data_IF_073579298888
#
_entry.id   IF_073579298888
#
_cell.length_a   1.000
_cell.length_b   1.000
_cell.length_c   1.000
_cell.angle_alpha   90.00
_cell.angle_beta   90.00
_cell.angle_gamma   90.00
#
_symmetry.space_group_name_H-M   'P 1'
#
loop_
_entity.id
_entity.type
_entity.pdbx_description
1 polymer ?
#
# COMPACT_ATOMS: atom_id res chain seq x y z
N UNK A 1 52.21 16.19 -25.81
CA UNK A 1 51.06 15.12 -26.38
C UNK A 1 49.67 15.51 -25.83
N UNK A 2 48.50 15.10 -27.05
CA UNK A 2 47.26 15.59 -25.89
C UNK A 2 46.87 13.97 -25.79
N UNK A 3 47.03 13.37 -24.63
CA UNK A 3 46.55 12.63 -24.15
C UNK A 3 44.39 12.18 -24.26
N UNK A 4 44.12 11.27 -25.64
CA UNK A 4 42.82 11.07 -26.16
C UNK A 4 42.14 10.33 -25.12
N UNK A 5 40.94 10.76 -24.06
CA UNK A 5 40.55 9.89 -23.33
C UNK A 5 39.27 9.80 -24.11
N UNK A 6 38.64 8.36 -23.95
CA UNK A 6 37.70 8.41 -24.27
C UNK A 6 36.82 7.57 -23.85
N UNK A 7 35.45 7.62 -23.68
CA UNK A 7 34.49 7.45 -23.04
C UNK A 7 33.12 6.97 -23.75
N UNK A 8 33.11 5.28 -23.26
CA UNK A 8 31.74 4.76 -23.49
C UNK A 8 30.75 4.98 -22.39
N UNK A 9 29.78 5.36 -22.48
CA UNK A 9 28.63 5.46 -21.73
C UNK A 9 27.64 4.68 -22.03
N UNK A 10 27.17 3.78 -21.18
CA UNK A 10 26.29 2.73 -21.41
C UNK A 10 24.98 3.06 -20.68
N UNK A 11 23.62 3.60 -21.44
CA UNK A 11 22.59 3.63 -20.60
C UNK A 11 21.81 2.53 -20.56
N UNK A 12 21.19 2.85 -19.23
CA UNK A 12 20.37 1.43 -19.11
C UNK A 12 18.80 1.92 -19.52
N UNK A 13 18.11 1.22 -19.79
CA UNK A 13 17.02 0.82 -20.73
C UNK A 13 16.11 1.10 -19.31
N UNK A 14 15.23 2.49 -18.81
CA UNK A 14 13.91 2.53 -18.01
C UNK A 14 12.97 0.53 -18.24
N UNK A 15 12.52 0.28 -17.80
CA UNK A 15 11.45 -0.98 -17.41
C UNK A 15 10.99 -0.91 -16.41
N UNK A 16 9.89 -1.76 -16.63
CA UNK A 16 8.89 -1.95 -15.85
C UNK A 16 9.38 -2.48 -14.21
N UNK A 17 9.97 -4.14 -15.05
CA UNK A 17 10.77 -4.62 -13.84
C UNK A 17 12.30 -3.97 -13.64
N UNK A 18 12.39 -4.32 -11.79
CA UNK A 18 13.18 -3.27 -11.67
C UNK A 18 14.79 -4.01 -11.78
N UNK A 19 15.75 -3.40 -12.62
CA UNK A 19 17.09 -3.66 -12.78
C UNK A 19 17.94 -3.89 -11.43
N UNK A 20 18.77 -5.20 -11.66
CA UNK A 20 19.13 -5.25 -10.06
C UNK A 20 20.96 -5.80 -10.23
N UNK A 21 21.64 -5.15 -9.73
CA UNK A 21 23.07 -5.48 -9.66
C UNK A 21 23.89 -5.54 -11.16
N UNK A 22 23.36 -4.96 -11.98
CA UNK A 22 23.68 -5.66 -13.44
C UNK A 22 25.39 -4.97 -13.51
N UNK A 23 26.43 -5.39 -13.49
CA UNK A 23 27.99 -5.19 -13.78
C UNK A 23 27.88 -5.90 -15.36
N UNK A 24 27.97 -5.17 -16.32
CA UNK A 24 28.39 -6.18 -17.50
C UNK A 24 30.04 -5.92 -17.76
N UNK A 25 30.40 -7.41 -18.30
CA UNK A 25 32.08 -6.88 -18.37
C UNK A 25 32.07 -6.51 -20.03
N UNK A 26 32.76 -5.11 -20.08
CA UNK A 26 33.21 -4.74 -21.34
C UNK A 26 34.48 -5.24 -21.51
N UNK A 27 34.40 -5.53 -22.99
CA UNK A 27 35.81 -6.09 -23.81
C UNK A 27 36.17 -5.19 -24.94
N UNK A 28 36.97 -4.57 -25.52
CA UNK A 28 37.22 -3.62 -26.54
C UNK A 28 38.76 -4.32 -27.13
N UNK A 29 38.69 -5.00 -28.28
CA UNK A 29 39.52 -5.66 -29.01
C UNK A 29 39.45 -4.98 -30.19
N UNK A 30 40.57 -5.15 -31.02
CA UNK A 30 40.51 -4.54 -32.42
C UNK A 30 40.82 -3.10 -32.56
N UNK A 31 40.90 -2.50 -31.81
CA UNK A 31 40.49 -0.72 -31.71
C UNK A 31 41.91 -0.08 -31.54
N UNK A 32 43.38 -0.26 -31.93
CA UNK A 32 44.35 -0.43 -32.07
C UNK A 32 44.97 0.74 -33.33
N UNK A 33 44.12 0.76 -34.35
CA UNK A 33 44.18 2.06 -35.16
C UNK A 33 43.56 2.79 -34.98
N UNK A 34 42.48 3.25 -33.87
CA UNK A 34 41.91 4.33 -33.21
C UNK A 34 43.28 5.02 -31.98
N UNK A 35 44.96 4.44 -31.56
CA UNK A 35 45.11 4.39 -30.60
C UNK A 35 44.26 4.04 -29.51
N UNK A 36 43.27 3.53 -29.37
CA UNK A 36 42.49 2.95 -28.01
C UNK A 36 43.22 1.46 -27.72
N UNK A 37 43.95 1.03 -26.60
CA UNK A 37 44.85 -0.39 -26.40
C UNK A 37 43.40 -1.51 -26.37
N UNK A 38 43.92 -2.76 -25.65
CA UNK A 38 42.72 -3.37 -25.77
C UNK A 38 42.29 -3.33 -24.35
N UNK A 39 40.82 -3.18 -23.99
CA UNK A 39 40.23 -3.71 -22.62
C UNK A 39 39.57 -4.59 -22.67
N UNK A 40 40.15 -5.57 -21.55
CA UNK A 40 39.70 -6.94 -21.11
C UNK A 40 39.03 -7.36 -20.11
N UNK A 41 37.63 -7.25 -19.88
CA UNK A 41 36.88 -7.72 -19.01
C UNK A 41 36.78 -6.54 -18.05
N UNK A 42 36.33 -5.37 -18.01
CA UNK A 42 36.40 -4.00 -17.50
C UNK A 42 34.78 -4.38 -17.06
N UNK A 43 34.61 -4.47 -15.95
CA UNK A 43 33.39 -4.52 -15.10
C UNK A 43 32.98 -3.44 -14.91
N UNK A 44 31.72 -2.87 -15.51
CA UNK A 44 31.30 -1.70 -15.51
C UNK A 44 30.27 -1.62 -13.87
N UNK A 45 30.61 -0.47 -13.78
CA UNK A 45 29.63 -0.12 -12.51
C UNK A 45 28.30 0.36 -12.77
N UNK A 46 27.66 -0.71 -11.68
CA UNK A 46 25.87 -0.72 -12.28
C UNK A 46 25.36 1.37 -12.15
N UNK A 47 24.86 1.26 -12.89
CA UNK A 47 24.02 2.94 -13.52
C UNK A 47 22.68 3.02 -12.70
N UNK A 48 21.99 1.79 -12.08
CA UNK A 48 20.97 2.04 -11.46
C UNK A 48 20.66 2.22 -9.93
N UNK A 49 20.28 3.25 -9.85
CA UNK A 49 20.09 3.60 -8.00
C UNK A 49 19.19 2.51 -7.56
N UNK A 50 18.85 2.00 -6.15
CA UNK A 50 18.32 1.07 -5.62
C UNK A 50 16.75 1.66 -5.68
N UNK A 51 15.87 0.34 -5.76
CA UNK A 51 14.61 0.54 -5.37
C UNK A 51 13.85 -0.13 -4.59
N UNK A 52 12.90 0.19 -4.18
CA UNK A 52 11.92 -0.95 -3.15
C UNK A 52 11.37 -1.86 -4.38
N UNK A 53 11.56 -2.98 -3.72
CA UNK A 53 11.04 -4.13 -4.59
C UNK A 53 9.54 -4.88 -4.34
N UNK A 54 9.82 -4.65 -2.48
CA UNK A 54 8.54 -5.31 -2.13
C UNK A 54 8.12 -4.61 -0.67
N UNK A 55 6.91 -4.18 -0.11
CA UNK A 55 6.24 -3.92 1.04
C UNK A 55 5.65 -4.97 1.27
N UNK A 56 5.93 -5.59 2.23
CA UNK A 56 4.63 -6.54 3.36
C UNK A 56 4.46 -5.85 4.39
N UNK A 57 3.45 -5.86 4.93
CA UNK A 57 2.90 -5.27 6.39
C UNK A 57 2.27 -6.91 6.51
N UNK A 58 3.03 -7.65 7.93
CA UNK A 58 2.42 -8.18 8.60
C UNK A 58 1.64 -7.42 9.61
N UNK A 59 0.21 -8.23 9.71
CA UNK A 59 -0.81 -7.93 10.91
C UNK A 59 -0.61 -8.70 11.76
N UNK A 60 -0.19 -8.13 13.36
CA UNK A 60 -0.40 -8.70 14.90
C UNK A 60 -1.27 -9.12 14.87
N UNK A 61 -1.75 -10.58 16.01
CA UNK A 61 -3.28 -10.70 16.48
C UNK A 61 -3.55 -10.22 17.30
N UNK A 62 -2.88 -8.60 17.91
CA UNK A 62 -3.82 -7.82 18.41
C UNK A 62 -4.69 -6.57 18.11
N UNK A 63 -5.44 -6.16 18.76
CA UNK A 63 -6.32 -5.50 18.62
C UNK A 63 -5.76 -3.96 18.03
N UNK A 64 -4.71 -3.70 18.63
CA UNK A 64 -3.81 -2.33 17.98
C UNK A 64 -3.30 -2.51 16.63
N UNK A 65 -2.93 -1.21 16.20
CA UNK A 65 -2.22 -1.48 15.29
C UNK A 65 -0.50 -1.31 15.47
N UNK A 66 0.01 -0.71 16.93
CA UNK A 66 0.63 -0.79 16.96
C UNK A 66 2.22 -1.67 17.42
N UNK A 67 1.54 -2.82 16.56
CA UNK A 67 2.46 -3.93 17.02
C UNK A 67 2.52 -4.55 15.24
N UNK A 68 1.86 -4.28 14.16
CA UNK A 68 2.13 -4.98 13.02
C UNK A 68 2.95 -4.52 12.39
N UNK A 69 4.61 -5.09 12.05
CA UNK A 69 5.02 -4.87 11.31
C UNK A 69 5.26 -5.13 9.61
N UNK A 70 6.07 -3.73 9.62
CA UNK A 70 6.41 -3.78 8.17
C UNK A 70 7.68 -3.91 7.66
N UNK A 71 7.85 -4.82 6.62
CA UNK A 71 8.93 -5.41 5.80
C UNK A 71 9.29 -4.70 4.68
N UNK A 72 10.38 -4.10 4.41
CA UNK A 72 10.65 -3.36 3.27
C UNK A 72 11.93 -3.99 2.73
N UNK A 73 11.97 -4.88 1.36
CA UNK A 73 12.94 -5.49 0.81
C UNK A 73 12.97 -4.40 -0.68
N UNK A 74 14.38 -4.42 -0.45
CA UNK A 74 14.99 -3.20 -1.63
C UNK A 74 15.57 -4.25 -2.75
N UNK A 75 15.58 -3.76 -4.34
CA UNK A 75 16.27 -4.36 -5.02
C UNK A 75 17.67 -4.32 -5.32
N UNK A 76 18.31 -4.03 -4.06
CA UNK A 76 20.30 -4.72 -4.20
C UNK A 76 20.55 -4.12 -2.46
N UNK A 77 21.61 -4.18 -2.35
CA UNK A 77 22.16 -4.15 -0.72
C UNK A 77 22.28 -2.57 -0.71
N UNK A 78 22.05 -2.12 0.05
CA UNK A 78 21.82 0.26 0.54
C UNK A 78 22.69 0.21 1.26
N UNK A 79 23.46 1.57 1.27
CA UNK A 79 23.77 2.53 2.17
C UNK A 79 23.07 3.40 2.77
N UNK A 80 23.66 3.94 3.57
CA UNK A 80 23.43 5.31 3.59
C UNK A 80 24.07 6.22 3.10
N UNK A 81 23.48 7.69 2.60
CA UNK A 81 23.97 8.47 1.42
C UNK A 81 25.80 8.50 2.06
N UNK A 82 26.67 8.72 3.11
CA UNK A 82 27.62 8.65 4.16
C UNK A 82 28.71 7.51 3.60
N UNK A 83 28.17 6.57 3.08
CA UNK A 83 28.74 5.09 2.84
C UNK A 83 28.90 4.46 3.89
N UNK A 84 27.60 4.09 5.03
CA UNK A 84 27.29 3.91 6.32
C UNK A 84 26.22 2.77 5.71
N UNK A 85 26.53 1.25 6.77
CA UNK A 85 25.32 0.72 6.81
C UNK A 85 24.03 1.65 7.58
N UNK A 86 22.88 0.82 7.60
CA UNK A 86 21.97 1.44 7.77
C UNK A 86 22.15 1.36 9.33
N UNK A 87 21.65 1.67 10.13
CA UNK A 87 21.68 1.69 11.56
C UNK A 87 19.76 1.38 12.16
N UNK A 88 19.57 0.52 13.19
CA UNK A 88 18.22 0.57 13.82
C UNK A 88 17.67 1.68 14.34
N UNK A 89 18.88 2.68 14.79
CA UNK A 89 18.38 4.13 15.04
C UNK A 89 17.59 5.11 13.88
N UNK A 90 17.70 4.52 12.44
CA UNK A 90 17.54 5.35 11.31
C UNK A 90 16.31 5.41 11.52
N UNK A 91 15.28 6.60 11.08
CA UNK A 91 13.86 7.13 11.13
C UNK A 91 13.24 6.61 9.53
N UNK A 92 12.14 5.58 9.65
CA UNK A 92 11.55 5.68 8.80
C UNK A 92 10.85 6.63 7.84
N UNK A 93 10.77 7.57 8.31
CA UNK A 93 10.00 8.64 7.73
C UNK A 93 11.03 9.65 7.04
N UNK A 94 12.21 9.54 7.27
CA UNK A 94 13.19 10.14 6.52
C UNK A 94 13.81 9.25 5.18
N UNK A 95 13.42 7.59 5.48
CA UNK A 95 13.98 7.05 4.00
C UNK A 95 12.74 6.77 3.13
N UNK A 96 11.46 7.07 3.52
CA UNK A 96 10.52 6.83 2.62
C UNK A 96 9.37 7.46 2.59
N UNK A 97 8.62 7.82 1.45
CA UNK A 97 7.12 8.33 1.75
C UNK A 97 6.52 7.29 1.46
N UNK A 98 4.76 7.63 1.99
CA UNK A 98 3.69 6.62 1.98
C UNK A 98 3.27 7.31 0.78
N UNK A 99 1.93 6.87 0.32
CA UNK A 99 1.19 7.12 -1.10
C UNK A 99 -0.08 6.68 -0.92
N UNK A 100 -1.09 7.25 -1.36
CA UNK A 100 -2.40 7.07 -1.68
C UNK A 100 -2.95 7.27 -2.99
N UNK A 101 -3.03 5.99 -3.87
CA UNK A 101 -3.75 6.43 -5.09
C UNK A 101 -5.21 7.05 -5.06
N UNK A 102 -5.45 8.03 -6.12
CA UNK A 102 -6.54 8.46 -6.33
C UNK A 102 -7.54 7.77 -7.49
N UNK A 103 -8.58 7.58 -7.35
CA UNK A 103 -9.11 6.65 -9.00
C UNK A 103 -9.42 7.53 -10.11
N UNK A 104 -9.02 9.03 -9.81
CA UNK A 104 -9.04 10.21 -11.35
C UNK A 104 -7.80 10.87 -11.78
N UNK A 105 -6.13 10.67 -10.93
CA UNK A 105 -5.64 11.68 -11.84
C UNK A 105 -4.01 10.95 -11.19
N UNK A 106 -4.16 10.29 -10.24
CA UNK A 106 -2.68 10.39 -9.52
C UNK A 106 -2.15 9.79 -8.00
N UNK A 107 -1.11 10.08 -7.33
CA UNK A 107 -0.96 9.38 -6.23
C UNK A 107 -1.00 10.48 -5.07
N UNK A 108 -1.25 10.92 -4.18
CA UNK A 108 -1.52 11.66 -3.26
C UNK A 108 -0.28 11.35 -1.83
N UNK A 109 0.36 12.08 -1.06
CA UNK A 109 1.55 11.78 -0.11
C UNK A 109 0.95 11.97 1.28
N UNK A 110 1.23 11.34 1.58
CA UNK A 110 0.72 11.00 3.18
C UNK A 110 1.91 11.29 4.16
N UNK A 111 2.60 11.75 4.87
CA UNK A 111 3.25 12.29 5.52
C UNK A 111 3.63 11.83 6.63
N UNK A 112 2.60 11.86 6.93
CA UNK A 112 1.75 12.14 8.88
C UNK A 112 1.97 10.36 9.18
N UNK A 113 1.95 9.01 8.24
CA UNK A 113 2.39 8.00 8.10
C UNK A 113 3.28 7.18 8.77
N UNK A 114 4.42 7.54 8.84
CA UNK A 114 5.56 7.31 9.68
C UNK A 114 5.95 8.12 10.47
N UNK A 115 5.14 9.20 10.99
CA UNK A 115 6.37 9.77 12.25
C UNK A 115 5.51 9.27 13.60
N UNK A 116 6.72 9.13 14.07
CA UNK A 116 6.63 8.82 16.17
C UNK A 116 6.96 7.03 15.36
N UNK A 117 7.65 6.65 14.40
CA UNK A 117 8.46 5.19 14.30
C UNK A 117 10.03 5.97 14.96
N UNK A 118 10.62 5.24 15.94
CA UNK A 118 11.56 5.82 15.89
C UNK A 118 13.05 5.01 15.46
N UNK A 119 12.28 4.13 14.97
CA UNK A 119 13.49 3.19 14.08
C UNK A 119 13.47 1.86 13.48
N UNK A 120 14.33 1.09 13.06
CA UNK A 120 14.02 0.03 12.76
C UNK A 120 14.46 -1.03 13.54
N UNK A 121 13.34 -1.93 13.42
CA UNK A 121 13.26 -3.60 14.43
C UNK A 121 14.53 -4.31 13.83
N UNK A 122 14.53 -4.57 12.63
CA UNK A 122 15.72 -5.54 12.21
C UNK A 122 16.40 -4.86 10.79
N UNK A 123 17.39 -4.63 10.57
CA UNK A 123 18.06 -4.02 9.05
C UNK A 123 18.96 -5.63 8.78
N UNK A 124 18.70 -5.77 7.71
CA UNK A 124 20.15 -6.30 6.87
C UNK A 124 20.40 -5.81 5.62
N UNK A 125 21.30 -5.97 4.44
CA UNK A 125 21.80 -5.41 3.11
C UNK A 125 20.88 -4.92 2.38
N UNK A 126 19.83 -5.63 2.15
CA UNK A 126 18.50 -5.60 1.48
C UNK A 126 17.23 -5.09 1.98
N UNK A 127 16.89 -6.03 3.48
CA UNK A 127 15.97 -6.03 4.32
C UNK A 127 15.85 -4.87 5.14
N UNK A 128 15.08 -4.28 5.27
CA UNK A 128 14.48 -3.66 6.77
C UNK A 128 12.98 -3.81 7.02
N UNK A 129 13.12 -3.88 8.59
CA UNK A 129 11.79 -3.89 9.47
C UNK A 129 11.22 -2.97 10.18
N UNK A 130 10.19 -2.60 10.33
CA UNK A 130 9.84 -1.89 11.44
C UNK A 130 8.64 -2.23 12.01
N UNK A 131 8.05 -1.36 13.26
CA UNK A 131 6.58 -1.35 13.78
C UNK A 131 6.10 -0.36 13.42
N UNK A 132 4.90 -0.42 13.21
CA UNK A 132 3.64 0.58 13.34
C UNK A 132 3.46 1.17 14.56
N UNK A 133 4.64 1.67 15.31
CA UNK A 133 4.29 2.13 16.72
C UNK A 133 3.33 3.39 17.35
N UNK A 134 3.50 4.00 15.81
CA UNK A 134 2.52 5.34 16.12
C UNK A 134 0.91 5.08 16.01
N UNK A 135 0.65 3.78 15.73
CA UNK A 135 -0.90 2.88 15.52
C UNK A 135 -1.30 3.50 14.52
N UNK A 136 -0.66 3.98 13.13
CA UNK A 136 -1.30 3.89 11.83
C UNK A 136 -1.84 2.82 10.99
N UNK A 137 -2.54 3.05 10.54
CA UNK A 137 -3.35 1.58 9.92
C UNK A 137 -2.63 1.72 8.29
N UNK A 138 -1.25 1.40 7.32
CA UNK A 138 -1.12 0.81 6.59
C UNK A 138 -1.97 -0.30 5.69
N UNK A 139 -2.40 -0.08 4.92
CA UNK A 139 -3.39 -0.82 3.92
C UNK A 139 -3.32 -0.99 2.89
N UNK A 140 -3.36 -2.28 1.76
CA UNK A 140 -3.31 -2.58 0.60
C UNK A 140 -3.60 -1.12 -0.27
N UNK A 141 -3.92 -0.44 0.08
CA UNK A 141 -4.21 1.31 -0.44
C UNK A 141 -3.03 1.88 -0.55
N UNK A 142 -2.41 1.77 0.36
CA UNK A 142 -1.14 2.51 0.35
C UNK A 142 0.26 1.77 -0.69
N UNK A 143 0.82 2.97 -0.93
CA UNK A 143 2.03 2.69 -1.98
C UNK A 143 3.44 3.26 -0.91
N UNK A 144 4.28 2.36 -1.11
CA UNK A 144 6.14 3.19 -0.33
C UNK A 144 7.05 3.27 -1.55
N UNK A 145 7.55 4.42 -1.48
CA UNK A 145 8.74 4.37 -2.46
C UNK A 145 10.03 4.98 -1.35
N UNK A 146 10.60 4.78 -2.42
CA UNK A 146 12.58 5.48 -1.53
C UNK A 146 12.31 7.08 -1.41
N UNK A 147 12.63 7.30 -0.52
CA UNK A 147 12.35 9.28 0.04
C UNK A 147 13.66 10.24 -1.10
N UNK A 148 13.41 11.06 -1.72
CA UNK A 148 14.02 11.45 -2.46
C UNK A 148 13.94 13.15 -2.85
N UNK A 149 14.92 13.55 -3.19
CA UNK A 149 14.83 15.16 -2.70
C UNK A 149 16.08 15.55 -4.22
N UNK A 150 15.43 16.86 -4.67
CA UNK A 150 16.51 17.56 -5.54
C UNK A 150 17.18 18.72 -5.12
N UNK A 151 18.20 18.65 -4.95
CA UNK A 151 19.31 20.06 -4.54
C UNK A 151 19.05 21.35 -5.25
N UNK A 152 19.67 22.41 -4.91
CA UNK A 152 19.26 23.76 -5.70
C UNK A 152 20.14 23.23 -7.29
N UNK A 153 21.02 22.60 -6.82
CA UNK A 153 22.08 22.23 -8.41
C UNK A 153 21.14 21.03 -9.16
N UNK A 154 20.06 20.52 -8.94
CA UNK A 154 19.21 19.85 -9.71
C UNK A 154 19.77 18.34 -9.48
N UNK A 155 21.08 17.84 -8.48
CA UNK A 155 21.30 16.67 -8.16
C UNK A 155 20.20 15.93 -7.45
N UNK A 156 20.35 14.56 -7.25
CA UNK A 156 19.37 13.93 -6.42
C UNK A 156 19.97 13.62 -4.84
N UNK A 157 19.38 13.70 -3.95
CA UNK A 157 19.86 13.39 -2.73
C UNK A 157 18.46 12.35 -2.15
N UNK A 158 19.16 11.23 -1.70
CA UNK A 158 18.40 10.08 -0.62
C UNK A 158 18.98 9.88 0.57
N UNK A 159 18.35 9.63 1.21
CA UNK A 159 19.08 8.75 2.48
C UNK A 159 19.30 7.40 2.25
N UNK A 160 19.31 6.80 1.13
CA UNK A 160 19.77 5.51 1.08
C UNK A 160 20.53 5.58 -0.36
N UNK A 161 21.66 4.80 -0.77
CA UNK A 161 22.03 4.99 -2.14
C UNK A 161 22.25 3.28 -2.18
N UNK A 162 22.99 2.64 -3.65
CA UNK A 162 23.34 1.77 -3.56
C UNK A 162 24.54 1.20 -3.01
N UNK A 163 25.48 -0.06 -2.37
CA UNK A 163 26.16 -0.44 -1.63
C UNK A 163 27.31 -1.10 -2.37
N UNK A 164 28.39 -0.25 -3.15
CA UNK A 164 29.02 -0.66 -4.07
C UNK A 164 30.55 -0.06 -2.67
N UNK A 165 31.58 -1.24 -3.28
CA UNK A 165 33.07 -1.44 -2.87
C UNK A 165 33.24 0.02 -2.46
N UNK A 166 33.35 1.17 -3.49
CA UNK A 166 34.10 2.16 -3.42
C UNK A 166 33.49 3.35 -3.01
N UNK A 167 32.21 3.09 -2.12
CA UNK A 167 31.22 4.29 -1.36
C UNK A 167 31.02 5.22 -2.90
N UNK A 168 30.78 4.77 -4.01
CA UNK A 168 30.26 5.65 -4.43
C UNK A 168 28.34 5.33 -5.47
N UNK A 169 28.10 4.98 -4.72
CA UNK A 169 27.08 3.93 -5.25
C UNK A 169 25.86 5.35 -5.61
N UNK A 170 24.60 4.61 -6.52
CA UNK A 170 23.97 5.48 -7.38
C UNK A 170 22.62 5.91 -6.65
N UNK A 171 21.98 7.11 -6.21
CA UNK A 171 20.62 7.50 -5.45
C UNK A 171 19.52 6.66 -6.40
N UNK A 172 18.77 6.46 -5.76
CA UNK A 172 17.54 6.53 -6.31
C UNK A 172 17.21 7.31 -7.08
N UNK A 173 16.30 7.00 -8.39
CA UNK A 173 15.93 8.55 -8.87
C UNK A 173 14.90 9.22 -8.40
N UNK A 174 14.51 10.62 -9.05
CA UNK A 174 13.53 11.09 -8.10
C UNK A 174 12.19 10.55 -8.26
N UNK A 175 11.62 9.79 -9.35
CA UNK A 175 10.16 9.78 -9.51
C UNK A 175 10.48 7.40 -9.61
N UNK A 176 11.20 7.13 -8.73
CA UNK A 176 11.35 5.85 -8.54
C UNK A 176 10.04 5.37 -7.60
N UNK A 177 9.70 3.48 -8.28
CA UNK A 177 8.88 3.07 -8.12
C UNK A 177 7.78 3.24 -6.77
N UNK A 178 6.71 3.61 -7.21
CA UNK A 178 5.63 3.38 -5.91
C UNK A 178 5.28 1.63 -5.84
N UNK A 179 5.77 1.49 -4.60
CA UNK A 179 5.28 -0.39 -4.59
C UNK A 179 4.03 -0.33 -3.71
N UNK A 180 3.01 -1.40 -3.66
CA UNK A 180 1.93 -1.51 -2.97
C UNK A 180 2.45 -2.04 -2.01
N UNK A 181 1.71 -2.05 -0.81
CA UNK A 181 1.62 -2.18 0.57
C UNK A 181 0.90 -3.74 0.16
N UNK A 182 1.46 -4.83 0.51
CA UNK A 182 0.81 -6.27 0.51
C UNK A 182 0.99 -6.71 2.35
N UNK A 183 -0.66 -6.81 2.63
CA UNK A 183 -0.95 -6.86 3.66
C UNK A 183 -1.14 -8.14 3.93
N UNK A 184 -0.60 -9.09 4.73
CA UNK A 184 -0.85 -10.32 5.54
C UNK A 184 -0.75 -11.14 6.94
N UNK A 185 -1.52 -11.76 7.05
CA UNK A 185 -1.59 -11.80 8.36
C UNK A 185 -3.13 -12.44 8.54
N UNK A 186 -4.17 -12.53 10.00
CA UNK A 186 -4.98 -12.28 10.51
C UNK A 186 -6.10 -11.74 10.00
N UNK A 187 -7.26 -12.48 9.38
CA UNK A 187 -8.26 -11.28 9.22
C UNK A 187 -9.02 -11.15 9.80
N UNK A 188 -8.95 -9.42 10.10
CA UNK A 188 -10.22 -8.89 11.21
C UNK A 188 -11.44 -9.72 11.08
N UNK A 189 -12.44 -9.38 12.35
CA UNK A 189 -13.38 -10.10 12.33
C UNK A 189 -14.19 -8.59 13.40
N UNK A 190 -13.75 -7.56 13.36
CA UNK A 190 -14.20 -6.12 13.21
C UNK A 190 -14.02 -5.61 12.20
N UNK A 191 -15.20 -4.52 12.09
CA UNK A 191 -15.36 -3.08 11.26
C UNK A 191 -15.68 -2.07 12.08
N UNK A 192 -14.83 -1.03 11.72
CA UNK A 192 -14.71 0.36 12.16
C UNK A 192 -15.61 1.51 11.32
N UNK A 193 -17.09 1.22 11.67
CA UNK A 193 -17.83 2.47 10.47
C UNK A 193 -17.15 3.85 10.63
N UNK A 194 -16.86 4.33 9.72
CA UNK A 194 -16.57 5.55 9.91
C UNK A 194 -17.21 6.33 8.70
N UNK A 195 -17.55 8.19 9.21
CA UNK A 195 -17.50 8.63 10.14
C UNK A 195 -18.16 8.11 11.25
N UNK A 196 -17.74 8.24 12.18
CA UNK A 196 -18.62 7.74 13.81
C UNK A 196 -18.66 8.62 14.95
N UNK A 197 -19.72 9.39 15.40
CA UNK A 197 -21.15 9.71 14.44
C UNK A 197 -20.97 10.17 12.97
N UNK A 198 -22.24 9.71 12.50
CA UNK A 198 -21.99 10.56 11.21
C UNK A 198 -23.96 11.32 11.57
N UNK A 199 -24.10 11.49 10.25
CA UNK A 199 -25.56 12.33 9.88
C UNK A 199 -26.33 11.75 8.83
N UNK A 200 -27.24 11.66 8.41
CA UNK A 200 -27.73 11.13 6.93
C UNK A 200 -27.42 11.85 5.55
N UNK A 201 -27.08 10.95 4.65
CA UNK A 201 -26.72 12.20 3.23
C UNK A 201 -27.87 11.38 1.98
N UNK A 202 -28.39 12.34 1.12
CA UNK A 202 -29.02 11.42 0.11
C UNK A 202 -28.37 12.01 -0.96
N UNK A 203 -26.98 12.51 -1.32
CA UNK A 203 -25.88 13.31 -2.07
C UNK A 203 -25.56 12.71 -3.25
N UNK A 204 -24.59 11.16 -2.51
CA UNK A 204 -24.65 10.66 -3.61
C UNK A 204 -25.23 8.92 -3.77
N UNK A 205 -26.05 8.89 -2.93
CA UNK A 205 -27.00 7.53 -2.97
C UNK A 205 -28.33 7.95 -2.57
N UNK A 206 -28.95 7.57 -3.34
CA UNK A 206 -30.47 8.20 -2.90
C UNK A 206 -31.42 7.57 -1.74
N UNK A 207 -31.88 7.90 -1.29
CA UNK A 207 -32.92 7.22 0.02
C UNK A 207 -33.44 6.19 -0.51
N UNK A 208 -33.02 5.39 1.17
CA UNK A 208 -33.38 3.99 0.78
C UNK A 208 -32.67 2.96 -0.11
N UNK A 209 -31.85 3.45 -1.02
CA UNK A 209 -31.08 2.70 -1.87
C UNK A 209 -29.74 2.52 -0.73
N UNK A 210 -29.08 1.02 -0.32
CA UNK A 210 -28.03 0.52 0.12
C UNK A 210 -27.66 -0.27 -0.72
N UNK A 211 -26.74 -0.33 -1.54
CA UNK A 211 -25.81 -1.12 -2.78
C UNK A 211 -24.73 -1.93 -1.47
N UNK A 212 -24.78 -3.05 -1.32
CA UNK A 212 -23.42 -4.16 -1.05
C UNK A 212 -22.26 -4.03 -2.26
N UNK A 213 -21.78 -3.10 -2.25
CA UNK A 213 -20.74 -3.37 -3.39
C UNK A 213 -19.18 -2.46 -2.78
N UNK A 214 -18.27 -2.55 -3.25
CA UNK A 214 -16.84 -1.68 -3.17
C UNK A 214 -17.60 -0.42 -3.66
N UNK A 215 -17.16 0.58 -3.26
CA UNK A 215 -17.74 2.18 -3.67
C UNK A 215 -16.19 3.05 -2.91
N UNK A 216 -15.27 2.83 -3.57
CA UNK A 216 -13.97 3.58 -3.24
C UNK A 216 -14.16 4.82 -3.04
N UNK A 217 -14.63 5.64 -4.36
CA UNK A 217 -15.68 7.01 -3.92
C UNK A 217 -16.16 8.12 -2.31
N UNK A 218 -16.73 6.86 -1.93
CA UNK A 218 -17.41 7.37 -0.67
C UNK A 218 -16.51 7.52 0.59
N UNK A 219 -15.44 7.19 0.64
CA UNK A 219 -14.16 7.72 1.72
C UNK A 219 -14.13 9.18 1.01
N UNK A 220 -13.86 9.51 0.02
CA UNK A 220 -13.83 11.28 -0.10
C UNK A 220 -14.95 11.94 0.02
N UNK A 221 -16.29 11.37 -0.02
CA UNK A 221 -17.69 11.47 0.17
C UNK A 221 -17.77 11.70 1.49
N UNK A 222 -17.42 10.71 2.39
CA UNK A 222 -17.64 11.09 4.02
C UNK A 222 -16.32 11.91 4.10
N UNK A 223 -15.18 12.27 3.97
CA UNK A 223 -14.27 12.68 4.62
C UNK A 223 -14.32 14.02 4.70
N UNK A 224 -14.98 14.81 3.15
CA UNK A 224 -15.69 15.83 3.10
C UNK A 224 -16.42 16.67 3.64
N UNK A 225 -17.70 15.66 3.59
CA UNK A 225 -18.95 15.60 3.87
C UNK A 225 -19.64 15.45 5.60
N UNK A 226 -18.43 15.19 6.15
CA UNK A 226 -18.73 14.12 7.29
C UNK A 226 -20.63 13.89 7.70
N UNK A 227 -20.90 13.04 6.44
CA UNK A 227 -21.95 12.46 5.93
C UNK A 227 -21.98 10.94 5.76
N UNK A 228 -22.99 10.14 5.99
CA UNK A 228 -23.01 8.85 5.22
C UNK A 228 -21.87 8.21 6.07
N UNK A 229 -22.00 6.36 5.68
CA UNK A 229 -21.18 6.03 6.63
C UNK A 229 -20.45 4.84 5.90
N UNK A 230 -19.24 4.22 6.23
CA UNK A 230 -18.68 3.31 5.31
C UNK A 230 -18.46 2.26 6.29
N UNK A 231 -18.45 1.07 5.97
CA UNK A 231 -18.18 0.17 6.31
C UNK A 231 -17.00 -0.62 5.88
N UNK A 232 -15.66 -0.51 6.59
CA UNK A 232 -14.67 -1.19 5.38
C UNK A 232 -14.44 -2.36 5.83
N UNK A 233 -14.77 -3.14 5.05
CA UNK A 233 -14.76 -4.74 5.69
C UNK A 233 -13.27 -5.72 4.86
N UNK A 234 -13.00 -6.17 6.08
CA UNK A 234 -11.50 -6.75 5.44
C UNK A 234 -11.79 -7.71 5.11
N UNK A 235 -11.30 -7.97 3.20
CA UNK A 235 -11.12 -9.34 2.97
C UNK A 235 -10.18 -9.97 2.01
N UNK A 236 -9.92 -11.05 2.49
CA UNK A 236 -8.56 -11.71 0.95
C UNK A 236 -9.59 -12.01 0.16
N UNK A 237 -8.41 -11.57 -1.10
CA UNK A 237 -8.94 -11.51 -2.29
C UNK A 237 -7.98 -13.62 -2.60
N UNK A 238 -9.01 -14.42 -2.55
CA UNK A 238 -8.80 -15.70 -3.26
C UNK A 238 -7.88 -15.84 -4.78
N UNK A 239 -7.02 -16.60 -4.68
CA UNK A 239 -6.45 -16.94 -5.94
C UNK A 239 -7.26 -17.88 -6.78
N UNK A 240 -8.13 -18.58 -6.58
CA UNK A 240 -9.01 -19.39 -7.19
C UNK A 240 -10.11 -18.55 -7.69
N UNK A 241 -10.20 -18.59 -9.04
CA UNK A 241 -11.44 -17.86 -9.82
C UNK A 241 -12.74 -17.79 -9.89
N UNK A 242 -12.72 -19.35 -9.28
CA UNK A 242 -13.93 -20.24 -8.72
C UNK A 242 -15.09 -19.56 -6.91
N UNK A 243 -13.43 -19.31 -6.45
CA UNK A 243 -14.20 -18.88 -5.18
C UNK A 243 -14.54 -17.70 -5.19
N UNK A 244 -15.77 -17.10 -4.52
CA UNK A 244 -16.78 -16.31 -4.26
C UNK A 244 -16.94 -15.85 -3.28
N UNK A 245 -17.04 -14.46 -2.78
CA UNK A 245 -17.09 -13.82 -1.53
C UNK A 245 -18.31 -13.04 -1.67
N UNK A 246 -19.53 -13.62 -0.31
CA UNK A 246 -20.68 -12.97 -0.08
C UNK A 246 -20.60 -12.17 1.06
N UNK A 247 -21.34 -10.98 1.20
CA UNK A 247 -21.58 -10.36 2.38
C UNK A 247 -23.18 -9.83 2.50
N UNK A 248 -23.05 -10.15 4.10
CA UNK A 248 -24.79 -9.75 4.25
C UNK A 248 -24.78 -8.27 5.17
N UNK A 249 -25.24 -7.61 5.21
CA UNK A 249 -25.28 -6.57 6.26
C UNK A 249 -26.37 -6.22 6.72
N UNK A 250 -26.93 -5.83 7.92
CA UNK A 250 -28.14 -5.70 8.59
C UNK A 250 -28.09 -5.23 9.57
N UNK A 251 -28.44 -3.85 9.47
CA UNK A 251 -28.11 -2.61 10.51
C UNK A 251 -29.83 -2.34 11.47
N UNK A 252 -29.87 -2.43 12.37
CA UNK A 252 -30.62 -2.20 13.53
C UNK A 252 -30.60 -1.20 14.33
N UNK A 253 -31.92 -0.39 14.58
CA UNK A 253 -31.67 0.51 15.47
C UNK A 253 -31.80 -0.18 17.16
N UNK A 254 -32.02 0.94 17.83
CA UNK A 254 -31.64 0.63 19.54
C UNK A 254 -32.60 -0.71 20.12
N UNK A 255 -34.05 -0.36 19.44
CA UNK A 255 -34.61 -1.43 20.29
C UNK A 255 -34.63 -2.72 19.93
N UNK A 256 -34.21 -3.06 18.36
CA UNK A 256 -33.70 -4.07 17.56
C UNK A 256 -34.58 -4.52 16.17
N UNK A 257 -35.35 -2.89 15.86
CA UNK A 257 -35.98 -2.83 14.28
C UNK A 257 -35.02 -3.32 13.35
N UNK A 258 -35.05 -3.26 12.28
CA UNK A 258 -34.18 -3.33 11.00
C UNK A 258 -34.50 -2.52 10.32
N UNK A 259 -33.49 -1.40 9.84
CA UNK A 259 -33.64 -0.29 9.36
C UNK A 259 -32.89 -0.62 7.96
N UNK A 260 -32.47 -0.78 7.78
CA UNK A 260 -31.74 -1.33 6.55
C UNK A 260 -30.89 -2.64 6.22
N UNK A 261 -31.04 -3.41 4.72
CA UNK A 261 -30.51 -4.56 4.95
C UNK A 261 -29.95 -4.55 3.27
N UNK A 262 -28.77 -5.21 2.52
CA UNK A 262 -28.15 -5.97 1.80
C UNK A 262 -27.63 -6.74 1.64
N UNK A 263 -27.68 -7.96 0.44
CA UNK A 263 -26.73 -8.68 0.13
C UNK A 263 -25.98 -8.62 -0.84
N UNK A 264 -24.80 -8.97 -1.09
CA UNK A 264 -23.85 -9.42 -2.65
C UNK A 264 -23.36 -10.66 -2.21
N UNK A 265 -24.09 -11.53 -3.55
CA UNK A 265 -23.39 -12.95 -3.49
C UNK A 265 -21.55 -12.69 -3.85
N UNK A 266 -21.51 -11.65 -4.58
CA UNK A 266 -19.98 -11.55 -4.72
C UNK A 266 -19.00 -10.18 -4.62
N UNK A 267 -18.88 -10.12 -3.55
CA UNK A 267 -18.10 -8.71 -3.54
C UNK A 267 -17.29 -8.26 -4.54
N UNK A 268 -16.40 -9.88 -4.51
CA UNK A 268 -15.16 -9.40 -5.69
C UNK A 268 -15.19 -9.02 -6.76
N UNK A 269 -16.33 -9.05 -7.50
CA UNK A 269 -16.78 -8.15 -9.09
C UNK A 269 -16.69 -6.97 -8.72
N UNK A 270 -17.44 -6.26 -7.48
CA UNK A 270 -16.38 -4.79 -7.08
C UNK A 270 -15.21 -4.65 -7.10
N UNK A 271 -14.43 -5.39 -6.55
CA UNK A 271 -13.24 -5.20 -5.90
C UNK A 271 -12.27 -5.23 -7.40
N UNK A 272 -11.96 -3.88 -8.04
CA UNK A 272 -11.11 -4.31 -9.37
C UNK A 272 -9.26 -4.19 -9.00
N UNK A 273 -9.03 -5.11 -7.89
CA UNK A 273 -7.57 -4.50 -7.94
C UNK A 273 -6.56 -4.59 -8.50
N UNK A 274 -6.24 -3.27 -8.76
CA UNK A 274 -4.98 -2.88 -9.76
C UNK A 274 -3.78 -4.00 -9.29
N UNK A 275 -3.80 -4.59 -10.36
CA UNK A 275 -2.11 -5.22 -11.39
C UNK A 275 -2.14 -6.52 -10.21
N UNK A 276 -1.67 -5.89 -8.94
CA UNK A 276 -0.88 -7.46 -8.34
C UNK A 276 -1.28 -8.35 -7.76
N UNK A 277 -1.76 -8.97 -8.25
CA UNK A 277 -2.38 -10.69 -7.57
C UNK A 277 -1.17 -11.44 -7.05
N UNK A 278 -0.94 -10.59 -5.82
CA UNK A 278 -0.63 -10.91 -4.25
C UNK A 278 -1.91 -11.78 -3.66
N UNK A 279 -1.74 -12.91 -3.53
CA UNK A 279 -3.12 -13.87 -3.01
C UNK A 279 -3.42 -14.04 -2.00
N UNK A 280 -2.09 -13.06 -1.15
CA UNK A 280 -2.84 -13.23 0.35
C UNK A 280 -2.98 -12.16 1.06
N UNK A 281 -2.99 -11.02 -0.07
CA UNK A 281 -3.48 -9.33 0.55
C UNK A 281 -4.70 -9.29 0.91
N UNK A 282 -4.85 -9.11 1.77
CA UNK A 282 -5.92 -8.19 2.87
C UNK A 282 -6.82 -6.79 2.29
N UNK A 283 -8.04 -6.64 1.70
CA UNK A 283 -8.37 -5.61 0.79
C UNK A 283 -9.57 -4.94 2.03
N UNK A 284 -9.65 -3.77 1.67
CA UNK A 284 -11.11 -3.27 2.48
C UNK A 284 -12.12 -3.15 1.42
N UNK A 285 -13.15 -3.83 1.45
CA UNK A 285 -14.53 -3.36 0.77
C UNK A 285 -15.12 -2.37 1.16
N UNK A 286 -14.78 -1.01 0.68
CA UNK A 286 -15.80 -0.01 1.54
C UNK A 286 -17.33 -0.10 1.27
N UNK A 287 -17.98 -0.20 2.07
CA UNK A 287 -19.51 -0.51 1.72
C UNK A 287 -20.47 1.19 2.27
N UNK A 288 -21.05 1.70 1.52
CA UNK A 288 -21.27 3.37 1.59
C UNK A 288 -23.03 2.83 2.24
N UNK A 289 -23.41 3.51 3.35
CA UNK A 289 -24.84 3.48 3.81
C UNK A 289 -25.05 4.90 3.76
N UNK A 290 -26.18 5.51 3.39
CA UNK A 290 -26.15 6.68 3.46
C UNK A 290 -27.21 7.39 4.72
N UNK A 291 -27.77 6.53 5.94
CA UNK A 291 -27.95 7.03 7.32
C UNK A 291 -29.32 6.82 6.82
N UNK A 292 -30.00 6.53 5.68
CA UNK A 292 -31.78 6.42 5.43
C UNK A 292 -32.03 4.72 5.67
N UNK A 293 -33.33 4.91 6.09
CA UNK A 293 -34.08 3.35 6.17
C UNK A 293 -34.41 2.82 4.89
N UNK A 294 -34.86 1.73 4.45
CA UNK A 294 -35.71 1.03 3.34
C UNK A 294 -36.86 1.80 3.45
N UNK A 295 -37.12 2.61 3.97
CA UNK A 295 -38.83 3.36 3.81
C UNK A 295 -38.40 5.21 3.39
N UNK A 296 -37.27 4.86 2.64
CA UNK A 296 -36.48 6.33 2.32
C UNK A 296 -36.87 7.13 3.21
N UNK A 297 -36.93 7.31 4.32
CA UNK A 297 -36.94 8.15 5.69
C UNK A 297 -35.33 7.92 6.50
N UNK A 298 -35.26 9.18 6.56
CA UNK A 298 -33.64 9.39 7.23
C UNK A 298 -33.81 8.82 8.77
N UNK A 299 -32.88 8.30 9.22
CA UNK A 299 -33.00 7.01 10.64
C UNK A 299 -32.69 8.44 11.43
N UNK A 300 -33.35 8.53 12.92
CA UNK A 300 -33.50 8.67 14.23
C UNK A 300 -31.64 9.50 14.28
N UNK A 301 -31.46 10.45 15.27
CA UNK A 301 -30.19 10.27 15.82
C UNK A 301 -30.40 9.42 17.16
N UNK A 302 -29.07 8.51 17.32
CA UNK A 302 -28.80 7.76 17.91
C UNK A 302 -28.27 6.62 18.08
N UNK A 303 -27.83 5.71 18.63
CA UNK A 303 -26.76 4.67 18.30
C UNK A 303 -27.84 3.28 17.14
N UNK A 304 -27.12 2.86 16.22
CA UNK A 304 -27.56 1.61 15.47
C UNK A 304 -26.24 0.49 15.91
N UNK A 305 -26.88 -0.50 15.69
CA UNK A 305 -26.07 -2.10 15.60
C UNK A 305 -26.18 -2.52 13.97
N UNK A 306 -24.97 -2.52 13.33
CA UNK A 306 -24.48 -3.08 12.25
C UNK A 306 -23.73 -4.63 12.48
N UNK A 307 -24.71 -5.90 11.65
CA UNK A 307 -24.39 -6.77 11.52
C UNK A 307 -23.86 -7.45 9.93
N UNK A 308 -22.81 -7.45 10.07
CA UNK A 308 -22.32 -7.88 9.24
C UNK A 308 -21.84 -9.30 9.12
N UNK A 309 -22.12 -10.03 7.74
CA UNK A 309 -21.46 -11.51 7.30
C UNK A 309 -20.75 -11.74 6.10
N UNK A 310 -20.05 -12.78 6.72
CA UNK A 310 -18.96 -12.68 5.66
C UNK A 310 -18.75 -14.00 4.98
N UNK A 311 -19.03 -14.60 3.96
CA UNK A 311 -19.05 -16.01 3.77
C UNK A 311 -18.07 -16.51 2.35
N UNK A 312 -17.43 -17.18 2.60
CA UNK A 312 -16.59 -17.23 1.40
C UNK A 312 -17.33 -18.95 0.86
N UNK A 313 -17.22 -18.85 -0.72
CA UNK A 313 -18.04 -20.03 -1.15
C UNK A 313 -17.36 -20.22 -2.48
N UNK A 314 -18.01 -21.19 -3.00
CA UNK A 314 -17.81 -21.68 -4.47
C UNK A 314 -16.63 -22.88 -4.57
N UNK A 315 -15.59 -23.21 -3.90
CA UNK A 315 -14.54 -24.43 -4.28
C UNK A 315 -14.32 -24.54 -3.03
N UNK A 316 -13.49 -25.59 -2.88
CA UNK A 316 -13.28 -26.45 -1.58
C UNK A 316 -12.56 -25.33 -0.42
N UNK A 317 -11.67 -25.24 -1.30
CA UNK A 317 -10.43 -24.36 -0.34
C UNK A 317 -11.02 -22.84 0.27
N UNK A 318 -12.31 -22.71 -0.16
CA UNK A 318 -13.15 -21.33 0.36
C UNK A 318 -13.31 -21.51 1.31
N UNK A 319 -13.72 -22.62 2.09
CA UNK A 319 -13.49 -22.89 3.66
C UNK A 319 -12.39 -22.62 4.43
N UNK A 320 -11.29 -21.97 4.11
CA UNK A 320 -9.73 -21.69 4.82
C UNK A 320 -9.76 -20.21 5.23
N UNK A 321 -10.51 -19.87 4.34
CA UNK A 321 -10.81 -18.31 4.73
C UNK A 321 -11.19 -17.86 5.02
N UNK A 322 -12.12 -18.73 6.31
CA UNK A 322 -12.77 -18.27 7.19
C UNK A 322 -14.08 -17.55 7.25
N UNK A 323 -15.27 -17.59 7.31
CA UNK A 323 -16.72 -16.84 7.72
C UNK A 323 -16.15 -16.46 9.04
N UNK A 324 -16.88 -15.00 8.90
CA UNK A 324 -16.94 -13.67 10.29
C UNK A 324 -18.63 -13.73 9.86
N UNK A 325 -18.86 -13.40 10.98
CA UNK A 325 -19.46 -12.50 12.07
C UNK A 325 -19.42 -11.12 12.37
N UNK A 326 -19.26 -9.91 12.40
CA UNK A 326 -18.73 -9.10 12.87
C UNK A 326 -19.93 -7.88 13.18
N UNK A 327 -19.76 -7.59 14.17
CA UNK A 327 -20.64 -6.44 15.01
C UNK A 327 -19.99 -4.93 15.11
N UNK A 328 -20.48 -4.14 14.39
CA UNK A 328 -20.27 -2.49 14.83
C UNK A 328 -21.53 -1.70 15.28
N UNK A 329 -21.16 -0.63 16.13
CA UNK A 329 -21.73 -0.09 16.02
C UNK A 329 -21.97 1.99 15.87
N UNK A 330 -22.97 1.97 15.12
CA UNK A 330 -22.52 3.37 14.27
C UNK A 330 -24.00 4.61 15.31
N UNK A 331 -22.94 5.45 15.92
CA UNK A 331 -23.76 6.49 16.06
C UNK A 331 -24.46 8.03 14.65
N UNK A 332 -25.65 8.16 14.95
CA UNK A 332 -26.26 8.96 13.59
C UNK A 332 -26.12 9.99 14.63
N UNK A 333 -26.28 11.48 14.33
CA UNK A 333 -26.10 12.72 14.86
C UNK A 333 -27.10 13.31 13.80
N UNK A 334 -27.85 14.72 14.44
CA UNK A 334 -28.68 15.68 13.68
C UNK A 334 -27.65 16.59 12.92
#
# INVERSE_FOLDING_TARGET
SLDSVWVLELNENETDVPQTNWTPKISLSNLTGYGIGNVTDFESTDGAGSVIWRVTKQRSTLSTRNEDEIIIEFSEPVWQSGARNLSTSDTPSVIFYVWQGNDSTGYTRIDSFLINIDGFTFISDEVVKFKTTNGVDLTSRHLINIRTSLDQSGSVYSFVKDKTGDGLGNFPVVNNRKVRVVVVGPVPKRVDPVPNPSKPSAKHVPPGVFHIKHEPQAREWVFHEKSGVIFAIPLVIPDEKETKVRIRIKIYDAVGNMVQSGVQDDILKSLRPSGDKDSLTLYDADIYWNGYSKKKMPVAPGVYQVVIYREYYGSQVAKEYGDARMIAKVGISR
#
